data_IF_866912224351
#
_entry.id   IF_866912224351
#
_cell.length_a   1.000
_cell.length_b   1.000
_cell.length_c   1.000
_cell.angle_alpha   90.00
_cell.angle_beta   90.00
_cell.angle_gamma   90.00
#
_symmetry.space_group_name_H-M   'P 1'
#
loop_
_entity.id
_entity.type
_entity.pdbx_description
1 polymer ?
#
# COMPACT_ATOMS: atom_id res chain seq x y z
N UNK A 1 17.91 15.33 2.15
CA UNK A 1 17.28 15.92 3.34
C UNK A 1 15.93 15.99 3.56
N UNK A 2 15.05 16.58 2.90
CA UNK A 2 13.79 16.19 3.08
C UNK A 2 13.30 14.67 2.75
N UNK A 3 13.66 14.47 1.23
CA UNK A 3 12.76 12.65 1.23
C UNK A 3 13.89 11.45 2.30
N UNK A 4 14.83 11.90 2.64
CA UNK A 4 15.48 11.06 3.52
C UNK A 4 14.42 11.19 5.30
N UNK A 5 13.87 12.52 5.27
CA UNK A 5 13.52 12.56 6.63
C UNK A 5 12.00 12.09 6.31
N UNK A 6 11.34 12.09 5.45
CA UNK A 6 9.90 11.61 4.98
C UNK A 6 10.30 9.54 5.19
N UNK A 7 11.46 9.08 4.59
CA UNK A 7 11.88 7.95 4.82
C UNK A 7 12.06 7.65 6.17
N UNK A 8 12.78 8.17 6.49
CA UNK A 8 13.09 7.52 8.53
C UNK A 8 11.26 7.59 9.11
N UNK A 9 10.64 8.85 8.74
CA UNK A 9 9.37 8.96 9.78
C UNK A 9 8.25 7.37 9.33
N UNK A 10 8.36 7.16 7.97
CA UNK A 10 7.74 6.06 7.53
C UNK A 10 8.59 4.97 8.04
N UNK A 11 9.66 4.66 8.17
CA UNK A 11 9.81 3.63 8.89
C UNK A 11 9.62 3.50 10.67
N UNK A 12 10.01 4.26 11.12
CA UNK A 12 9.54 4.67 12.41
C UNK A 12 8.12 3.96 12.84
N UNK A 13 7.08 4.59 11.65
CA UNK A 13 5.79 4.27 11.47
C UNK A 13 5.53 3.02 11.42
N UNK A 14 6.13 2.32 10.87
CA UNK A 14 6.03 0.90 10.04
C UNK A 14 6.55 -0.22 11.24
N UNK A 15 7.71 0.18 11.68
CA UNK A 15 8.39 -0.11 12.90
C UNK A 15 8.39 -0.24 14.30
N UNK A 16 6.53 0.79 14.34
CA UNK A 16 6.00 0.68 15.49
C UNK A 16 4.74 -0.46 15.49
N UNK A 17 4.17 -0.63 14.40
CA UNK A 17 3.10 -1.42 14.21
C UNK A 17 3.17 -2.96 13.95
N UNK A 18 2.51 -3.57 15.19
CA UNK A 18 2.66 -4.92 15.48
C UNK A 18 1.77 -5.90 14.01
N UNK A 19 1.31 -5.25 13.42
CA UNK A 19 0.40 -5.85 12.31
C UNK A 19 -0.08 -4.78 11.36
N UNK A 20 1.19 -4.20 10.57
CA UNK A 20 0.48 -2.80 9.57
C UNK A 20 -0.03 -3.51 8.05
N UNK A 21 -0.56 -3.05 7.88
CA UNK A 21 -1.93 -3.38 6.72
C UNK A 21 -1.54 -2.24 5.58
N UNK A 22 -1.23 -2.56 4.29
CA UNK A 22 -1.25 -1.66 3.28
C UNK A 22 -2.42 -1.26 2.57
N UNK A 23 -2.75 0.02 2.22
CA UNK A 23 -3.90 -0.05 0.88
C UNK A 23 -3.45 0.73 -0.27
N UNK A 24 -3.49 0.31 -0.73
CA UNK A 24 -3.33 0.84 -2.43
C UNK A 24 -4.38 1.34 -2.96
N UNK A 25 -3.91 2.94 -3.17
CA UNK A 25 -5.15 4.02 -3.82
C UNK A 25 -4.76 3.79 -4.98
N UNK A 26 -5.59 5.27 -5.67
CA UNK A 26 -5.94 5.31 -7.26
C UNK A 26 -4.65 6.11 -7.45
N UNK A 27 -3.60 6.72 -6.67
CA UNK A 27 -3.17 7.55 -7.18
C UNK A 27 -1.78 7.35 -7.39
N UNK A 28 -1.62 5.37 -6.76
CA UNK A 28 -0.04 4.91 -6.93
C UNK A 28 -0.47 4.29 -8.58
N UNK A 29 -1.25 4.48 -9.24
CA UNK A 29 -1.50 4.08 -10.45
C UNK A 29 -1.09 5.51 -11.39
N UNK A 30 -1.38 6.50 -10.53
CA UNK A 30 -1.09 7.89 -11.75
C UNK A 30 0.16 8.30 -11.81
N UNK A 31 0.70 7.91 -10.61
CA UNK A 31 2.16 8.30 -10.43
C UNK A 31 3.22 7.20 -11.14
N UNK A 32 2.35 6.33 -11.77
CA UNK A 32 3.21 5.19 -12.48
C UNK A 32 4.11 4.19 -11.26
N UNK A 33 3.73 4.48 -10.30
CA UNK A 33 4.37 3.34 -9.22
C UNK A 33 4.02 2.17 -8.38
N UNK A 34 3.68 1.60 -9.94
CA UNK A 34 2.66 0.14 -9.56
C UNK A 34 4.14 -0.69 -9.34
N UNK A 35 5.02 -1.06 -10.14
CA UNK A 35 6.21 -1.45 -9.75
C UNK A 35 7.00 -1.51 -8.35
N UNK A 36 7.31 0.03 -8.37
CA UNK A 36 7.59 -0.28 -7.14
C UNK A 36 7.16 -0.47 -5.55
N UNK A 37 5.56 -0.12 -6.07
CA UNK A 37 4.67 -0.51 -4.58
C UNK A 37 4.83 -1.80 -4.50
N UNK A 38 4.66 -3.05 -5.45
CA UNK A 38 4.88 -4.62 -5.73
C UNK A 38 6.02 -4.76 -5.17
N UNK A 39 7.46 -4.21 -5.48
CA UNK A 39 8.66 -4.67 -5.24
C UNK A 39 8.60 -4.43 -3.60
N UNK A 40 8.00 -3.02 -2.87
CA UNK A 40 7.84 -2.81 -1.30
C UNK A 40 6.88 -3.82 -0.76
N UNK A 41 5.65 -4.21 -1.12
CA UNK A 41 5.07 -5.56 -0.39
C UNK A 41 6.10 -6.73 -0.39
N UNK A 42 6.34 -7.42 -1.26
CA UNK A 42 7.09 -8.15 -1.92
C UNK A 42 8.44 -8.53 -0.99
N UNK A 43 8.95 -7.16 -0.56
CA UNK A 43 10.44 -7.28 0.52
C UNK A 43 10.20 -7.35 2.12
N UNK A 44 8.99 -6.68 2.46
CA UNK A 44 7.98 -6.42 3.72
C UNK A 44 7.01 -7.51 3.75
N UNK A 45 6.28 -8.36 2.94
CA UNK A 45 5.46 -9.51 3.42
C UNK A 45 4.25 -8.54 4.07
N UNK A 46 3.93 -7.61 3.68
CA UNK A 46 2.51 -7.03 5.03
C UNK A 46 1.28 -7.44 3.73
N UNK A 47 0.55 -7.37 4.19
CA UNK A 47 -0.81 -7.77 4.18
C UNK A 47 -1.34 -6.48 3.02
N UNK A 48 -2.24 -6.39 2.09
CA UNK A 48 -2.09 -5.30 1.03
C UNK A 48 -3.77 -5.37 1.03
N UNK A 49 -4.80 -4.03 0.52
CA UNK A 49 -5.65 -4.17 0.61
C UNK A 49 -5.93 -3.44 -0.93
N UNK A 50 -6.72 -3.23 -1.53
CA UNK A 50 -6.64 -2.04 -2.83
C UNK A 50 -8.55 -1.39 -2.57
N UNK A 51 -8.39 0.04 -2.86
CA UNK A 51 -9.15 0.54 -2.89
C UNK A 51 -10.30 0.32 -4.52
N UNK A 52 -11.55 -0.38 -4.58
CA UNK A 52 -12.28 -0.32 -5.63
C UNK A 52 -12.04 0.79 -6.78
N UNK A 53 -11.70 2.12 -6.70
CA UNK A 53 -12.03 2.79 -7.60
C UNK A 53 -9.79 2.51 -8.26
N UNK A 54 -9.26 1.76 -7.94
CA UNK A 54 -8.48 1.10 -8.91
C UNK A 54 -8.28 0.04 -9.59
N UNK A 55 -9.98 -0.01 -9.71
CA UNK A 55 -10.72 -1.14 -11.07
C UNK A 55 -9.49 -1.83 -12.01
N UNK A 56 -8.67 -1.04 -12.08
CA UNK A 56 -7.87 -1.46 -13.66
C UNK A 56 -6.45 -2.11 -13.51
N UNK A 57 -6.12 -2.06 -12.60
CA UNK A 57 -5.42 -3.09 -11.32
C UNK A 57 -5.47 -4.39 -11.39
N UNK A 58 -5.36 -5.77 -12.15
CA UNK A 58 -5.23 -6.77 -11.30
C UNK A 58 -4.41 -7.38 -10.28
N UNK A 59 -4.59 -6.97 -9.15
CA UNK A 59 -3.58 -7.48 -7.88
C UNK A 59 -4.39 -9.02 -7.72
N UNK A 60 -4.52 -9.50 -8.65
CA UNK A 60 -4.99 -10.71 -8.89
C UNK A 60 -3.73 -11.73 -8.57
N UNK A 61 -3.69 -11.98 -6.80
CA UNK A 61 -2.96 -13.38 -6.29
C UNK A 61 -1.40 -12.77 -6.62
N UNK A 62 -1.20 -11.62 -5.42
CA UNK A 62 0.33 -12.46 -4.64
C UNK A 62 -0.11 -12.40 -3.38
N UNK A 63 1.00 -12.88 -2.48
CA UNK A 63 0.72 -13.30 -0.92
C UNK A 63 0.88 -12.11 -0.41
N UNK A 64 -0.09 -12.24 0.95
CA UNK A 64 -0.70 -10.83 0.97
C UNK A 64 -1.86 -10.18 0.57
N UNK A 65 -2.53 -10.25 -0.39
CA UNK A 65 -3.59 -9.84 -1.23
C UNK A 65 -4.72 -10.05 -0.82
N UNK A 66 -5.29 -9.62 0.53
CA UNK A 66 -6.91 -9.87 1.59
C UNK A 66 -8.00 -9.53 0.88
N UNK A 67 -7.97 -8.62 -0.64
CA UNK A 67 -9.45 -8.11 -1.32
C UNK A 67 -9.32 -6.19 -0.93
N UNK A 68 -10.81 -5.84 -1.02
CA UNK A 68 -11.42 -4.52 -1.37
C UNK A 68 -11.18 -3.85 0.23
N UNK A 69 -10.46 -2.78 0.06
CA UNK A 69 -11.06 -1.50 1.44
C UNK A 69 -12.20 -0.76 0.95
N UNK A 70 -13.55 -1.54 1.41
CA UNK A 70 -14.31 -0.41 1.14
C UNK A 70 -14.62 0.40 1.93
N UNK A 71 -13.83 0.49 3.06
CA UNK A 71 -14.17 1.72 4.54
C UNK A 71 -13.32 2.69 3.84
N UNK A 72 -12.03 2.14 3.29
CA UNK A 72 -11.16 3.49 3.05
C UNK A 72 -11.27 4.20 1.30
N UNK A 73 -12.06 3.37 0.95
CA UNK A 73 -13.13 3.78 -0.12
C UNK A 73 -14.05 5.03 0.20
N UNK A 74 -14.69 4.79 1.46
CA UNK A 74 -15.77 5.82 1.70
C UNK A 74 -14.95 6.63 2.70
N UNK A 75 -13.95 6.49 2.52
CA UNK A 75 -13.55 7.80 3.58
C UNK A 75 -13.12 7.56 5.31
N UNK A 76 -13.42 6.04 5.69
CA UNK A 76 -13.63 5.78 6.90
C UNK A 76 -12.15 5.40 7.68
N UNK A 77 -11.15 5.83 6.63
CA UNK A 77 -9.79 5.41 7.23
C UNK A 77 -9.10 6.41 7.92
#
# INVERSE_FOLDING_TARGET
MGLEALVEAAAELLNKAVKPVLVGGQKIWVTKACDDFVEFIDGFGYVVLVIPSTKRYEFKIRYGFIGWSVGATLGYA
#
